data_IF_566519031898
#
_entry.id   IF_566519031898
#
_cell.length_a   1.000
_cell.length_b   1.000
_cell.length_c   1.000
_cell.angle_alpha   90.00
_cell.angle_beta   90.00
_cell.angle_gamma   90.00
#
_symmetry.space_group_name_H-M   'P 1'
#
loop_
_entity.id
_entity.type
_entity.pdbx_description
1 polymer ?
#
# COMPACT_ATOMS: atom_id res chain seq x y z
N UNK A 1 -4.42 -12.44 78.46
CA UNK A 1 -4.60 -12.20 76.88
C UNK A 1 -4.73 -13.44 76.30
N UNK A 2 -5.90 -13.57 75.20
CA UNK A 2 -6.02 -14.63 74.89
C UNK A 2 -5.06 -14.35 73.49
N UNK A 3 -4.59 -16.02 73.28
CA UNK A 3 -3.27 -16.28 71.71
C UNK A 3 -4.49 -15.91 70.27
N UNK A 4 -3.73 -15.45 69.40
CA UNK A 4 -4.33 -15.39 68.31
C UNK A 4 -4.20 -17.02 67.53
N UNK A 5 -5.60 -16.91 66.63
CA UNK A 5 -5.68 -18.15 66.06
C UNK A 5 -5.34 -17.87 64.79
N UNK A 6 -4.54 -19.04 64.58
CA UNK A 6 -3.91 -19.20 63.29
C UNK A 6 -4.85 -19.19 61.95
N UNK A 7 -4.42 -18.98 60.59
CA UNK A 7 -5.47 -19.09 59.62
C UNK A 7 -5.77 -20.20 59.13
N UNK A 8 -6.89 -20.45 58.60
CA UNK A 8 -7.13 -21.86 58.04
C UNK A 8 -7.07 -21.79 56.49
N UNK A 9 -5.79 -22.36 56.03
CA UNK A 9 -5.89 -21.89 54.61
C UNK A 9 -7.32 -23.33 53.94
N UNK A 10 -8.02 -23.16 53.01
CA UNK A 10 -8.83 -23.64 52.50
C UNK A 10 -8.32 -24.20 51.28
N UNK A 11 -7.89 -25.32 51.13
CA UNK A 11 -7.18 -26.02 50.16
C UNK A 11 -8.35 -26.26 49.34
N UNK A 12 -8.92 -25.53 47.98
CA UNK A 12 -9.56 -25.60 47.29
C UNK A 12 -9.12 -27.40 46.15
N UNK A 13 -9.79 -28.14 46.28
CA UNK A 13 -9.79 -29.48 45.46
C UNK A 13 -9.95 -28.78 44.17
N UNK A 14 -9.13 -29.24 43.24
CA UNK A 14 -9.91 -29.24 41.79
C UNK A 14 -10.22 -30.66 41.38
N UNK A 15 -11.43 -30.52 41.13
CA UNK A 15 -12.36 -31.55 40.37
C UNK A 15 -11.53 -32.18 38.94
N UNK A 16 -11.09 -33.38 39.44
CA UNK A 16 -10.52 -34.51 38.13
C UNK A 16 -11.69 -34.41 37.02
N UNK A 17 -12.52 -34.27 36.90
CA UNK A 17 -13.62 -34.42 36.21
C UNK A 17 -13.74 -33.17 34.87
N UNK A 18 -13.43 -31.59 35.58
CA UNK A 18 -13.26 -30.79 34.36
C UNK A 18 -12.05 -30.77 33.63
N UNK A 19 -11.03 -31.45 33.89
CA UNK A 19 -9.73 -31.45 32.83
C UNK A 19 -9.61 -32.37 31.96
N UNK A 20 -10.48 -33.29 32.22
CA UNK A 20 -10.79 -34.43 30.82
C UNK A 20 -11.51 -34.03 29.62
N UNK A 21 -12.60 -33.00 29.89
CA UNK A 21 -13.40 -32.91 28.71
C UNK A 21 -12.53 -31.62 27.94
N UNK A 22 -11.97 -31.23 28.50
CA UNK A 22 -11.20 -29.83 28.04
C UNK A 22 -9.73 -30.68 27.30
N UNK A 23 -8.89 -31.81 27.75
CA UNK A 23 -7.53 -32.83 26.84
C UNK A 23 -8.82 -33.01 25.71
N UNK A 24 -10.03 -33.83 25.78
CA UNK A 24 -11.26 -34.71 24.60
C UNK A 24 -11.09 -33.46 23.86
N UNK A 25 -11.70 -32.17 23.70
CA UNK A 25 -11.45 -31.26 23.21
C UNK A 25 -10.53 -30.68 22.38
N UNK A 26 -9.39 -30.24 23.20
CA UNK A 26 -8.14 -30.19 22.38
C UNK A 26 -7.47 -31.18 21.50
N UNK A 27 -7.25 -32.39 21.79
CA UNK A 27 -7.53 -33.60 20.94
C UNK A 27 -8.28 -33.71 19.52
N UNK A 28 -9.47 -33.67 19.68
CA UNK A 28 -10.62 -33.14 18.51
C UNK A 28 -9.91 -32.05 17.77
N UNK A 29 -9.69 -31.11 18.22
CA UNK A 29 -9.22 -29.69 17.69
C UNK A 29 -8.07 -29.90 16.78
N UNK A 30 -6.97 -30.57 17.28
CA UNK A 30 -5.61 -31.20 16.45
C UNK A 30 -5.93 -32.03 15.58
N UNK A 31 -7.03 -32.81 15.66
CA UNK A 31 -7.05 -34.15 14.40
C UNK A 31 -8.16 -33.33 13.29
N UNK A 32 -8.62 -31.82 13.42
CA UNK A 32 -9.73 -31.40 12.64
C UNK A 32 -8.55 -30.78 11.88
N UNK A 33 -7.38 -29.83 12.55
CA UNK A 33 -6.64 -29.20 12.01
C UNK A 33 -5.52 -29.96 11.25
N UNK A 34 -5.38 -31.21 11.33
CA UNK A 34 -4.55 -32.24 10.96
C UNK A 34 -5.00 -32.39 9.47
N UNK A 35 -6.12 -33.21 9.30
CA UNK A 35 -7.66 -33.32 8.17
C UNK A 35 -7.31 -32.30 7.34
N UNK A 36 -7.50 -31.00 7.99
CA UNK A 36 -7.45 -29.74 6.92
C UNK A 36 -6.34 -29.42 6.08
N UNK A 37 -5.08 -30.12 6.73
CA UNK A 37 -3.80 -30.11 6.24
C UNK A 37 -3.64 -30.44 5.60
N UNK A 38 -3.70 -32.13 5.54
CA UNK A 38 -3.57 -33.21 4.68
C UNK A 38 -4.38 -32.75 3.37
N UNK A 39 -5.81 -32.63 3.13
CA UNK A 39 -6.60 -32.25 2.25
C UNK A 39 -5.99 -31.11 1.55
N UNK A 40 -5.35 -29.64 2.13
CA UNK A 40 -4.79 -28.83 1.32
C UNK A 40 -3.27 -29.11 0.74
N UNK A 41 -2.69 -30.43 0.91
CA UNK A 41 -1.86 -30.29 0.66
C UNK A 41 -2.08 -31.98 -0.65
N UNK A 42 -2.61 -32.15 -0.48
CA UNK A 42 -3.51 -33.56 -1.92
C UNK A 42 -4.25 -32.53 -2.88
N UNK A 43 -4.64 -31.11 -2.61
CA UNK A 43 -5.28 -30.84 -3.58
C UNK A 43 -3.98 -29.65 -4.39
N UNK A 44 -2.58 -29.39 -3.87
CA UNK A 44 -1.54 -28.46 -4.16
C UNK A 44 -1.27 -29.49 -5.01
N UNK A 45 -0.58 -30.83 -4.41
CA UNK A 45 0.47 -31.86 -5.20
C UNK A 45 -0.34 -32.17 -6.67
N UNK A 46 -1.91 -32.18 -6.59
CA UNK A 46 -2.56 -32.11 -7.78
C UNK A 46 -2.83 -31.48 -8.51
N UNK A 47 -2.41 -30.19 -8.47
CA UNK A 47 -2.04 -28.53 -9.22
C UNK A 47 -0.93 -29.19 -10.20
N UNK A 48 -0.03 -29.54 -9.14
CA UNK A 48 1.35 -28.99 -9.69
C UNK A 48 1.64 -30.10 -10.70
N UNK A 49 0.92 -31.33 -10.81
CA UNK A 49 0.91 -32.43 -11.51
C UNK A 49 0.17 -32.19 -13.08
N UNK A 50 -0.61 -31.16 -12.93
CA UNK A 50 -1.02 -31.19 -14.47
C UNK A 50 -0.36 -29.52 -15.23
N UNK A 51 1.02 -29.13 -14.77
CA UNK A 51 1.48 -28.01 -15.23
C UNK A 51 2.65 -28.70 -15.97
N UNK A 52 3.18 -29.77 -16.22
CA UNK A 52 4.41 -30.13 -17.17
C UNK A 52 4.10 -30.57 -18.37
N UNK A 53 3.69 -30.19 -18.92
CA UNK A 53 3.93 -30.54 -20.35
C UNK A 53 3.30 -29.43 -21.27
N UNK A 54 4.29 -28.92 -22.47
CA UNK A 54 4.37 -27.89 -23.30
C UNK A 54 5.10 -26.67 -23.30
N UNK A 55 5.60 -26.35 -22.97
CA UNK A 55 6.97 -24.87 -23.24
C UNK A 55 6.67 -25.10 -24.97
N UNK A 56 6.76 -23.29 -25.30
CA UNK A 56 7.39 -23.18 -26.29
C UNK A 56 8.46 -22.06 -25.91
N UNK A 57 9.44 -22.35 -26.23
CA UNK A 57 10.79 -21.23 -26.24
C UNK A 57 10.39 -19.94 -27.10
N UNK A 58 10.50 -19.01 -26.47
CA UNK A 58 9.81 -17.72 -27.05
C UNK A 58 11.30 -16.88 -26.68
N UNK A 59 11.98 -16.60 -27.82
CA UNK A 59 13.13 -15.76 -27.79
C UNK A 59 12.90 -14.47 -27.13
N UNK A 60 13.92 -13.60 -26.77
CA UNK A 60 13.72 -12.40 -25.94
C UNK A 60 14.52 -11.29 -27.51
N UNK A 61 13.55 -10.74 -28.01
CA UNK A 61 13.62 -9.58 -28.74
C UNK A 61 14.13 -8.43 -27.89
N UNK A 62 15.03 -7.47 -27.80
CA UNK A 62 15.10 -6.39 -27.35
C UNK A 62 14.90 -5.37 -28.77
N UNK A 63 13.98 -4.43 -28.71
CA UNK A 63 14.40 -3.43 -29.15
C UNK A 63 13.44 -2.21 -28.50
N UNK A 64 14.10 -1.33 -28.62
CA UNK A 64 13.80 -0.13 -28.99
C UNK A 64 12.51 0.33 -29.75
N UNK A 65 11.44 1.11 -29.94
CA UNK A 65 10.99 1.85 -30.52
C UNK A 65 9.95 3.18 -30.47
N UNK A 66 10.28 4.00 -30.57
CA UNK A 66 9.09 5.38 -31.01
C UNK A 66 7.96 5.76 -29.97
N UNK A 67 8.02 6.98 -29.56
CA UNK A 67 7.43 8.23 -30.19
C UNK A 67 6.18 7.64 -30.63
N UNK A 68 4.68 7.86 -30.00
CA UNK A 68 3.78 8.26 -30.61
C UNK A 68 2.81 8.73 -29.63
N UNK A 69 2.36 9.61 -29.18
CA UNK A 69 1.61 10.42 -29.48
C UNK A 69 0.36 11.08 -28.50
N UNK A 70 0.06 12.44 -28.66
CA UNK A 70 -1.07 12.76 -27.57
C UNK A 70 -2.24 12.22 -26.96
N UNK A 71 -1.88 11.37 -26.93
CA UNK A 71 -2.66 10.00 -25.53
C UNK A 71 -1.65 10.06 -24.20
N UNK A 72 -0.80 10.38 -23.74
CA UNK A 72 0.58 10.36 -22.70
C UNK A 72 -0.57 11.16 -21.80
N UNK A 73 -1.48 11.80 -21.46
CA UNK A 73 -2.47 12.78 -20.39
C UNK A 73 -3.11 11.26 -19.88
N UNK A 74 -3.70 10.45 -20.64
CA UNK A 74 -4.22 9.32 -19.63
C UNK A 74 -3.60 8.25 -18.65
N UNK A 75 -3.00 8.26 -17.86
CA UNK A 75 -2.33 7.80 -17.35
C UNK A 75 -4.01 5.79 -16.89
N UNK A 76 -3.26 5.34 -17.65
CA UNK A 76 -3.68 3.71 -17.30
C UNK A 76 -2.49 3.42 -16.00
N UNK A 77 -3.45 3.68 -14.88
CA UNK A 77 -2.30 2.59 -13.60
C UNK A 77 -1.98 1.29 -13.95
N UNK A 78 -2.91 0.86 -14.72
CA UNK A 78 -3.04 -1.10 -15.08
C UNK A 78 -1.86 -1.11 -16.34
N UNK A 79 -1.58 -0.38 -16.89
CA UNK A 79 -0.08 -0.91 -17.99
C UNK A 79 1.26 -1.35 -17.55
N UNK A 80 1.27 -1.33 -15.91
CA UNK A 80 2.42 -1.82 -15.26
C UNK A 80 2.13 -3.34 -14.46
N UNK A 81 1.26 -3.52 -14.21
CA UNK A 81 0.72 -4.51 -13.33
C UNK A 81 0.88 -6.22 -14.52
N UNK A 82 1.91 -7.24 -13.94
CA UNK A 82 2.14 -8.12 -15.12
C UNK A 82 0.67 -9.20 -14.53
N UNK A 83 0.04 -8.98 -13.45
CA UNK A 83 -0.99 -9.89 -13.05
C UNK A 83 -2.41 -10.11 -13.78
N UNK A 84 -2.22 -11.23 -14.39
CA UNK A 84 -3.21 -11.73 -15.08
C UNK A 84 -4.91 -11.19 -15.59
N UNK A 85 -5.06 -11.46 -13.84
CA UNK A 85 -6.49 -11.32 -13.63
C UNK A 85 -7.11 -10.00 -13.39
N UNK A 86 -6.01 -8.29 -13.66
CA UNK A 86 -6.02 -7.23 -13.24
C UNK A 86 -7.02 -6.90 -15.21
N UNK A 87 -6.55 -7.54 -16.08
CA UNK A 87 -6.96 -7.49 -17.43
C UNK A 87 -8.61 -7.53 -17.57
N UNK A 88 -9.45 -8.01 -16.57
CA UNK A 88 -10.52 -7.48 -16.74
C UNK A 88 -12.06 -6.71 -16.46
N UNK A 89 -11.03 -5.71 -15.74
CA UNK A 89 -11.83 -5.17 -14.71
C UNK A 89 -11.66 -3.48 -15.54
N UNK A 90 -13.04 -3.14 -16.13
CA UNK A 90 -13.33 -2.00 -16.78
C UNK A 90 -14.76 -1.37 -16.31
N UNK A 91 -14.84 0.28 -16.22
CA UNK A 91 -13.86 1.39 -16.25
C UNK A 91 -13.56 1.67 -14.73
N UNK A 92 -12.30 2.05 -14.50
CA UNK A 92 -11.26 3.11 -14.86
C UNK A 92 -11.74 4.74 -14.77
N UNK A 93 -11.88 5.28 -13.61
CA UNK A 93 -11.35 6.57 -13.37
C UNK A 93 -10.14 6.91 -13.46
N UNK A 94 -10.40 7.57 -14.80
CA UNK A 94 -9.02 7.99 -15.68
C UNK A 94 -9.01 9.62 -15.00
N UNK A 95 -8.28 9.41 -14.18
CA UNK A 95 -7.60 11.06 -13.06
C UNK A 95 -6.36 10.89 -13.67
N UNK A 96 -6.51 12.52 -14.44
CA UNK A 96 -5.59 13.19 -15.36
C UNK A 96 -4.60 13.70 -14.21
N UNK A 97 -3.56 13.28 -14.09
CA UNK A 97 -2.47 13.91 -13.08
C UNK A 97 -1.95 15.00 -13.94
N UNK A 98 -1.87 14.73 -14.52
CA UNK A 98 -1.41 16.11 -15.66
C UNK A 98 -1.97 17.15 -15.62
N UNK A 99 -3.33 17.59 -15.59
CA UNK A 99 -4.12 18.51 -15.39
C UNK A 99 -3.93 18.92 -13.99
N UNK A 100 -4.12 17.89 -12.77
CA UNK A 100 -4.14 18.22 -11.58
C UNK A 100 -2.64 18.81 -11.33
N UNK A 101 -1.44 18.76 -11.74
CA UNK A 101 -0.04 19.24 -11.83
C UNK A 101 -0.36 20.56 -12.42
N UNK A 102 -0.51 21.06 -13.91
CA UNK A 102 -0.83 21.97 -14.24
C UNK A 102 -1.93 23.19 -12.91
N UNK A 103 -2.74 22.75 -13.14
CA UNK A 103 -3.63 23.11 -12.08
C UNK A 103 -2.83 23.82 -10.41
N UNK A 104 -1.91 23.06 -9.95
CA UNK A 104 -1.07 23.48 -9.16
C UNK A 104 0.07 24.74 -9.76
N UNK A 105 0.51 24.36 -11.01
CA UNK A 105 1.59 25.00 -11.12
C UNK A 105 0.72 26.52 -11.40
N UNK A 106 -0.23 26.58 -11.87
CA UNK A 106 -1.02 28.08 -12.00
C UNK A 106 -1.03 29.07 -10.70
N UNK A 107 -0.67 28.07 -9.82
CA UNK A 107 -0.59 28.59 -8.38
C UNK A 107 0.62 28.93 -7.14
N UNK A 108 1.97 27.81 -8.58
CA UNK A 108 3.16 27.91 -7.61
C UNK A 108 3.71 27.65 -8.69
N UNK A 109 5.09 28.43 -8.33
CA UNK A 109 6.35 28.40 -9.56
C UNK A 109 6.94 26.75 -10.12
N UNK A 110 7.18 25.91 -9.14
CA UNK A 110 7.37 24.64 -8.68
C UNK A 110 6.64 23.57 -7.97
N UNK A 111 6.08 22.41 -8.12
CA UNK A 111 5.21 21.65 -7.22
C UNK A 111 6.00 20.24 -6.64
N UNK A 112 6.23 20.71 -5.51
CA UNK A 112 6.08 19.24 -4.74
C UNK A 112 5.96 17.49 -4.93
N UNK A 113 6.36 16.58 -5.31
CA UNK A 113 5.64 15.62 -5.35
C UNK A 113 5.79 14.60 -4.07
N UNK A 114 5.52 13.55 -4.12
CA UNK A 114 5.88 12.68 -3.09
C UNK A 114 5.29 11.21 -3.50
N UNK A 115 5.76 10.73 -4.21
CA UNK A 115 5.20 8.89 -4.59
C UNK A 115 5.32 8.04 -3.57
N UNK A 116 4.63 7.27 -2.94
CA UNK A 116 4.98 6.48 -1.78
C UNK A 116 4.94 4.87 -1.98
N UNK A 117 5.75 4.69 -1.94
CA UNK A 117 6.20 2.97 -3.05
C UNK A 117 6.13 3.47 -4.39
N UNK A 118 7.09 3.77 -4.75
CA UNK A 118 7.70 4.30 -6.13
C UNK A 118 8.23 3.07 -6.97
N UNK A 119 8.33 2.02 -6.18
CA UNK A 119 8.89 0.95 -6.90
C UNK A 119 9.83 1.51 -8.13
N UNK A 120 9.60 1.25 -9.27
CA UNK A 120 10.89 1.85 -10.31
C UNK A 120 11.23 3.02 -10.42
N UNK A 121 10.31 3.90 -9.78
CA UNK A 121 10.40 5.42 -10.24
C UNK A 121 9.61 5.67 -11.36
N UNK A 122 9.28 4.88 -12.57
CA UNK A 122 8.81 5.32 -13.37
C UNK A 122 7.58 6.25 -13.89
N UNK A 123 6.79 6.54 -12.65
CA UNK A 123 5.85 7.80 -12.58
C UNK A 123 6.78 9.02 -12.42
N UNK A 124 7.14 8.67 -11.39
CA UNK A 124 8.09 10.02 -11.25
C UNK A 124 9.09 10.75 -12.42
N UNK A 125 9.74 9.63 -13.01
CA UNK A 125 10.48 10.15 -14.58
C UNK A 125 9.35 10.38 -15.48
N UNK A 126 8.54 9.78 -15.74
CA UNK A 126 6.96 10.90 -16.31
C UNK A 126 7.09 12.11 -16.48
N UNK A 127 6.64 12.27 -15.23
CA UNK A 127 6.24 13.75 -14.31
C UNK A 127 7.68 14.44 -14.89
N UNK A 128 9.04 13.87 -14.42
CA UNK A 128 10.21 14.92 -14.49
C UNK A 128 10.00 15.14 -16.26
N UNK A 129 9.97 14.32 -17.20
CA UNK A 129 10.06 14.56 -18.55
C UNK A 129 9.09 15.33 -18.87
N UNK A 130 7.77 15.64 -18.29
CA UNK A 130 6.56 16.22 -18.44
C UNK A 130 6.76 17.69 -18.36
N UNK A 131 7.34 18.04 -17.27
CA UNK A 131 7.21 18.91 -16.53
C UNK A 131 8.64 20.07 -16.11
N UNK A 132 9.70 18.61 -16.75
CA UNK A 132 11.00 19.80 -16.59
C UNK A 132 11.26 19.77 -14.99
N UNK A 133 11.93 20.91 -15.00
CA UNK A 133 11.91 21.91 -13.41
C UNK A 133 11.45 22.19 -12.42
N UNK A 134 9.80 22.38 -13.28
CA UNK A 134 8.74 22.91 -12.56
C UNK A 134 8.30 21.99 -12.04
N UNK A 135 9.04 20.48 -11.11
CA UNK A 135 8.07 19.88 -10.27
C UNK A 135 9.88 19.28 -9.74
N UNK A 136 9.35 19.22 -8.29
CA UNK A 136 10.53 18.78 -7.09
C UNK A 136 10.05 17.32 -6.82
N UNK A 137 10.55 16.11 -7.05
CA UNK A 137 10.52 14.47 -6.98
C UNK A 137 10.54 13.99 -5.70
N UNK A 138 9.87 13.11 -5.32
CA UNK A 138 10.25 12.82 -3.30
C UNK A 138 9.65 11.51 -3.88
N UNK A 139 10.50 10.55 -3.61
CA UNK A 139 9.89 8.96 -3.63
C UNK A 139 10.34 8.38 -2.24
N UNK A 140 9.20 7.84 -1.40
CA UNK A 140 9.70 6.46 -0.60
C UNK A 140 9.86 4.97 -1.33
N UNK A 141 10.74 4.42 -0.98
CA UNK A 141 10.87 3.13 -1.33
C UNK A 141 10.88 2.05 0.06
N UNK A 142 10.80 1.40 -0.20
CA UNK A 142 11.08 0.32 1.10
C UNK A 142 12.41 -0.92 0.45
N UNK A 143 13.91 -1.06 1.23
CA UNK A 143 14.47 -1.83 0.69
C UNK A 143 15.41 -2.11 -0.63
N UNK A 144 15.52 -0.87 -1.08
CA UNK A 144 16.11 -1.04 -2.15
C UNK A 144 17.05 -2.07 -2.54
N UNK A 145 17.00 -2.80 -3.39
CA UNK A 145 18.29 -3.70 -3.57
C UNK A 145 18.94 -3.00 -4.90
N UNK A 146 20.58 -3.20 -4.40
CA UNK A 146 21.33 -2.21 -5.32
C UNK A 146 20.86 -2.56 -6.88
N UNK A 147 19.85 -2.86 -7.56
CA UNK A 147 19.86 -2.53 -8.87
C UNK A 147 18.52 -1.70 -8.87
N UNK A 148 17.58 -1.81 -7.88
CA UNK A 148 16.37 -0.96 -8.08
C UNK A 148 16.93 0.56 -7.51
N UNK A 149 17.80 0.77 -6.56
CA UNK A 149 19.08 2.01 -6.38
C UNK A 149 19.16 2.27 -7.70
N UNK A 150 20.28 1.85 -8.43
CA UNK A 150 20.51 2.14 -9.54
C UNK A 150 19.34 2.59 -10.80
N UNK A 151 18.30 1.96 -10.25
CA UNK A 151 17.03 2.45 -11.77
C UNK A 151 16.55 3.70 -10.85
N UNK A 152 16.63 3.49 -9.31
CA UNK A 152 15.79 5.48 -9.10
C UNK A 152 17.28 6.52 -9.39
N UNK A 153 18.30 6.27 -9.18
CA UNK A 153 19.20 6.87 -9.46
C UNK A 153 19.20 7.31 -11.16
N UNK A 154 18.97 6.81 -11.84
CA UNK A 154 18.51 6.89 -13.03
C UNK A 154 17.74 7.61 -14.00
N UNK A 155 16.57 8.54 -13.05
CA UNK A 155 15.36 8.52 -12.99
C UNK A 155 15.08 10.49 -12.75
N UNK A 156 16.23 11.11 -12.60
CA UNK A 156 16.42 11.91 -11.62
C UNK A 156 14.93 12.56 -11.01
N UNK A 157 15.01 11.68 -10.42
CA UNK A 157 14.30 11.84 -8.52
C UNK A 157 15.06 12.46 -7.82
N UNK A 158 14.62 14.13 -7.16
CA UNK A 158 15.35 14.87 -6.43
C UNK A 158 15.92 14.36 -4.69
N UNK A 159 14.57 13.57 -4.41
CA UNK A 159 14.94 12.75 -3.18
C UNK A 159 14.51 11.30 -3.17
N UNK A 160 15.19 10.38 -2.72
CA UNK A 160 14.67 8.86 -2.06
C UNK A 160 15.11 8.55 -1.19
N UNK A 161 13.39 8.43 -0.28
CA UNK A 161 14.06 8.33 1.10
C UNK A 161 13.30 6.15 1.42
N UNK A 162 15.08 5.64 1.61
CA UNK A 162 14.89 4.27 1.66
C UNK A 162 14.31 3.55 3.03
N UNK A 163 13.13 4.33 3.47
CA UNK A 163 12.51 4.18 5.03
C UNK A 163 10.61 3.23 4.31
N UNK A 164 10.63 2.59 5.42
CA UNK A 164 9.23 2.30 5.97
C UNK A 164 8.52 3.90 5.67
N UNK A 165 7.31 3.48 5.36
CA UNK A 165 6.01 5.14 5.83
C UNK A 165 6.10 4.95 7.01
N UNK A 166 6.10 4.06 7.68
CA UNK A 166 5.60 4.25 9.46
C UNK A 166 6.66 4.90 9.73
N UNK A 167 7.83 4.84 9.19
CA UNK A 167 9.29 5.66 9.81
C UNK A 167 9.46 6.66 9.33
N UNK A 168 8.36 7.11 7.36
CA UNK A 168 9.04 8.15 7.42
C UNK A 168 8.12 9.18 8.29
N UNK A 169 9.06 10.19 8.66
CA UNK A 169 8.61 11.60 8.92
C UNK A 169 9.05 12.54 7.89
N UNK A 170 7.91 13.29 7.35
CA UNK A 170 8.17 14.36 6.27
C UNK A 170 8.59 15.60 6.92
N UNK A 171 9.39 16.16 6.40
CA UNK A 171 10.20 17.01 6.84
C UNK A 171 9.89 18.75 6.83
N UNK A 172 9.11 18.40 5.05
CA UNK A 172 8.74 19.15 4.08
C UNK A 172 6.74 19.46 4.04
N UNK A 173 6.58 20.15 3.40
CA UNK A 173 4.77 20.07 2.68
C UNK A 173 5.42 19.49 1.46
N UNK A 174 4.09 18.86 0.78
CA UNK A 174 4.27 18.62 -0.67
C UNK A 174 2.73 18.99 -1.43
N UNK A 175 3.03 19.18 -2.42
CA UNK A 175 1.74 19.89 -3.13
C UNK A 175 1.11 18.71 -3.90
N UNK A 176 1.53 17.47 -4.30
CA UNK A 176 0.78 16.53 -5.08
C UNK A 176 1.14 15.35 -4.40
N UNK A 177 0.76 14.51 -3.68
CA UNK A 177 1.06 13.14 -3.11
C UNK A 177 0.38 11.69 -3.91
N UNK A 178 1.20 11.17 -4.18
CA UNK A 178 0.53 9.76 -4.72
C UNK A 178 0.98 8.35 -3.79
N UNK A 179 0.31 7.54 -3.61
CA UNK A 179 0.36 6.14 -3.33
C UNK A 179 -0.58 5.08 -3.87
N UNK A 180 0.16 4.65 -5.06
CA UNK A 180 -0.98 3.52 -6.00
C UNK A 180 -0.25 2.65 -6.07
N UNK A 181 -1.32 1.84 -5.13
CA UNK A 181 -0.93 0.51 -5.04
C UNK A 181 0.63 -0.12 -4.51
N UNK A 182 0.79 0.77 -3.63
CA UNK A 182 2.29 1.37 -2.93
C UNK A 182 2.42 1.32 -1.23
N UNK A 183 2.64 1.91 -0.71
CA UNK A 183 3.22 1.84 0.85
C UNK A 183 2.01 2.10 1.38
N UNK A 184 0.82 2.54 1.53
CA UNK A 184 -0.34 2.48 2.33
C UNK A 184 -0.71 1.04 1.91
N UNK A 185 -0.78 0.13 0.79
CA UNK A 185 -1.48 -0.76 0.26
C UNK A 185 -0.86 -2.01 1.28
N UNK A 186 0.35 -2.11 1.78
CA UNK A 186 1.23 -3.54 2.25
C UNK A 186 1.51 -2.78 3.60
N UNK A 187 1.22 -1.70 4.32
CA UNK A 187 2.17 -1.20 5.27
C UNK A 187 0.82 -1.76 6.76
N UNK A 188 1.39 -2.44 8.03
CA UNK A 188 0.55 -2.81 8.46
C UNK A 188 -0.34 -2.16 9.82
N UNK A 189 0.05 -1.02 9.17
CA UNK A 189 -0.64 0.46 10.44
C UNK A 189 -1.07 1.66 9.02
N UNK A 190 -2.36 1.06 8.16
CA UNK A 190 -2.24 2.12 6.94
C UNK A 190 -3.09 3.23 7.66
N UNK A 191 -3.79 3.38 8.42
CA UNK A 191 -4.52 4.21 8.79
C UNK A 191 -3.27 5.45 9.55
N UNK A 192 -2.31 4.98 10.52
CA UNK A 192 -1.20 6.10 11.02
C UNK A 192 -0.56 6.82 10.04
N UNK A 193 -0.14 5.22 8.87
CA UNK A 193 0.75 5.90 7.50
C UNK A 193 -0.15 7.01 7.13
N UNK A 194 -1.60 6.60 6.45
CA UNK A 194 -2.12 7.88 5.95
C UNK A 194 -2.11 9.13 6.64
N UNK A 195 -2.33 9.07 8.09
CA UNK A 195 -2.13 10.04 8.64
C UNK A 195 -1.41 11.50 8.17
N UNK A 196 0.58 10.30 8.40
CA UNK A 196 1.27 10.83 8.47
C UNK A 196 1.66 11.28 7.15
N UNK A 197 1.31 10.89 6.38
CA UNK A 197 1.24 11.25 4.39
C UNK A 197 0.36 12.46 4.37
N UNK A 198 -0.60 12.22 4.85
CA UNK A 198 -1.75 13.25 3.87
C UNK A 198 -1.98 14.83 5.27
N UNK A 199 -0.68 14.66 6.37
CA UNK A 199 -0.72 16.25 7.24
C UNK A 199 0.59 16.63 6.54
N UNK A 200 1.23 16.12 5.82
CA UNK A 200 2.29 16.62 4.72
C UNK A 200 2.25 17.72 4.05
N UNK A 201 0.88 17.44 3.48
CA UNK A 201 0.22 17.84 2.06
C UNK A 201 0.11 19.62 2.52
N UNK A 202 0.66 20.57 1.84
CA UNK A 202 0.52 21.83 1.78
C UNK A 202 -0.78 22.04 1.50
N UNK A 203 -1.19 23.66 2.02
CA UNK A 203 -2.52 23.95 2.01
C UNK A 203 -3.15 24.05 0.25
N UNK A 204 -3.78 24.03 -0.19
CA UNK A 204 -4.62 23.48 -1.55
C UNK A 204 -3.83 22.50 -2.07
N UNK A 205 -3.15 21.23 -1.62
CA UNK A 205 -1.94 20.31 -2.04
C UNK A 205 -3.28 19.10 -2.24
N UNK A 206 -3.15 18.44 -2.83
CA UNK A 206 -3.57 17.49 -3.71
C UNK A 206 -2.95 15.96 -3.52
N UNK A 207 -3.80 14.81 -2.50
CA UNK A 207 -3.21 13.32 -2.65
C UNK A 207 -4.03 12.47 -3.68
N UNK A 208 -3.80 11.81 -3.94
CA UNK A 208 -4.47 10.61 -4.76
C UNK A 208 -3.69 9.44 -4.24
N UNK A 209 -4.60 8.76 -3.56
CA UNK A 209 -4.27 7.47 -2.34
C UNK A 209 -5.05 6.26 -3.03
N UNK A 210 -4.51 4.91 -3.31
CA UNK A 210 -5.34 3.82 -3.57
C UNK A 210 -4.86 2.99 -1.74
N UNK A 211 -5.74 2.79 -1.29
CA UNK A 211 -5.58 2.26 0.40
C UNK A 211 -6.21 0.25 0.18
N UNK A 212 -5.70 -0.14 1.59
CA UNK A 212 -6.00 -1.24 1.13
C UNK A 212 -7.13 -1.72 1.68
N UNK A 213 -8.27 -2.73 1.93
CA UNK A 213 -9.66 -2.71 2.45
C UNK A 213 -9.60 -2.65 3.71
N UNK A 214 -8.67 -2.39 4.79
CA UNK A 214 -8.78 -2.77 6.16
C UNK A 214 -8.68 -0.95 6.43
N UNK A 215 -8.91 -0.02 5.66
CA UNK A 215 -9.02 1.37 5.62
C UNK A 215 -10.17 1.68 6.06
N UNK A 216 -10.63 1.79 7.32
CA UNK A 216 -11.90 2.01 7.04
C UNK A 216 -12.41 3.85 7.47
N UNK A 217 -12.75 3.66 5.89
CA UNK A 217 -12.59 5.69 6.04
C UNK A 217 -13.57 6.36 6.96
N UNK A 218 -14.83 5.79 6.93
CA UNK A 218 -15.61 6.20 7.54
C UNK A 218 -15.95 6.63 8.99
N UNK A 219 -14.38 6.11 9.97
CA UNK A 219 -13.32 6.96 10.96
C UNK A 219 -12.93 7.75 10.17
N UNK A 220 -12.06 7.56 9.51
CA UNK A 220 -10.91 8.99 9.07
C UNK A 220 -11.50 9.84 8.48
N UNK A 221 -12.62 9.61 7.92
CA UNK A 221 -12.84 11.04 7.37
C UNK A 221 -13.50 11.98 8.40
N UNK A 222 -14.07 12.33 8.80
CA UNK A 222 -14.86 13.17 9.88
C UNK A 222 -13.02 13.60 10.80
N UNK A 223 -12.17 12.88 11.03
CA UNK A 223 -10.79 13.17 11.81
C UNK A 223 -10.21 13.74 10.41
N UNK A 224 -10.12 14.22 9.50
CA UNK A 224 -9.31 14.60 8.26
C UNK A 224 -10.49 15.89 8.60
N UNK A 225 -11.56 15.68 8.19
CA UNK A 225 -12.46 17.25 7.86
C UNK A 225 -12.07 18.09 8.83
N UNK A 226 -12.29 17.65 10.25
CA UNK A 226 -12.19 18.53 11.39
C UNK A 226 -10.77 18.62 11.10
N UNK A 227 -10.20 18.67 10.42
CA UNK A 227 -8.31 19.26 10.44
C UNK A 227 -8.11 20.30 9.10
N UNK A 228 -9.22 20.27 8.34
CA UNK A 228 -9.29 21.81 7.32
C UNK A 228 -9.00 20.36 6.38
N UNK A 229 -9.12 18.79 5.89
CA UNK A 229 -9.36 18.35 4.89
C UNK A 229 -10.36 17.91 3.94
N UNK A 230 -10.62 17.78 2.57
CA UNK A 230 -11.66 17.67 2.55
C UNK A 230 -11.25 15.87 1.50
N UNK A 231 -12.43 15.31 1.47
CA UNK A 231 -12.12 13.88 0.99
C UNK A 231 -13.42 13.42 -0.37
N UNK A 232 -12.60 13.66 -1.46
CA UNK A 232 -13.80 12.58 -2.34
C UNK A 232 -12.95 11.36 -2.56
N UNK A 233 -14.23 10.69 -2.71
CA UNK A 233 -14.28 9.29 -2.86
C UNK A 233 -14.34 8.90 -4.50
N UNK A 234 -13.40 8.50 -5.04
CA UNK A 234 -13.03 8.35 -6.65
C UNK A 234 -13.84 6.80 -7.26
N UNK A 235 -13.20 5.44 -6.36
CA UNK A 235 -13.61 4.52 -6.90
C UNK A 235 -13.19 3.36 -5.51
N UNK A 236 -13.61 2.22 -5.35
CA UNK A 236 -13.48 1.24 -4.34
C UNK A 236 -11.78 1.16 -3.88
N UNK A 237 -11.57 1.78 -2.61
CA UNK A 237 -10.31 1.73 -2.23
C UNK A 237 -9.36 2.68 -2.57
N UNK A 238 -10.14 3.96 -3.59
CA UNK A 238 -9.36 4.71 -3.93
C UNK A 238 -9.64 6.41 -3.67
N UNK A 239 -8.97 7.38 -3.60
CA UNK A 239 -9.26 8.49 -3.17
C UNK A 239 -8.40 9.79 -3.28
N UNK A 240 -9.52 11.13 -3.57
CA UNK A 240 -8.24 12.17 -3.31
C UNK A 240 -9.05 12.63 -1.58
N UNK A 241 -7.67 13.61 -1.73
CA UNK A 241 -8.01 14.51 -0.24
C UNK A 241 -6.96 15.36 -0.38
N UNK A 242 -7.62 16.81 -0.46
CA UNK A 242 -7.41 17.99 -0.34
C UNK A 242 -7.29 18.84 0.94
N UNK A 243 -6.26 19.70 1.19
CA UNK A 243 -5.88 19.99 2.21
C UNK A 243 -6.40 22.12 2.42
N UNK A 244 -7.55 22.18 2.68
CA UNK A 244 -8.14 23.41 2.53
C UNK A 244 -7.41 24.21 3.27
N UNK A 245 -7.36 24.20 4.95
CA UNK A 245 -6.53 24.48 5.84
C UNK A 245 -5.38 24.22 6.61
#
# INVERSE_FOLDING_TARGET
MPEPRKPVTRVARKSPFLNEGIRKAHKLLKLRLLKGRKAEITRKNNLIGRQRDKEPQIRIWTMDRHLLGDESSRYNFFRYSTHPFLKHLKPKIKIDISKIIKGLLKRKRKVRVLDVGTGHGNFLADLRHKFRDKVELHAISLGTSIDLQKKLDSRQIDKVYNVSIESFLPKQEYDFITSYYGGLWYTPHPVVSLLKVTHSLSIGGIALIKAGRDVNFKVIKPYLEKRGFEFKWLSPGQFQITRIK
#
